data_IF_509608187175
#
_entry.id   IF_509608187175
#
_cell.length_a   1.000
_cell.length_b   1.000
_cell.length_c   1.000
_cell.angle_alpha   90.00
_cell.angle_beta   90.00
_cell.angle_gamma   90.00
#
_symmetry.space_group_name_H-M   'P 1'
#
loop_
_entity.id
_entity.type
_entity.pdbx_description
1 polymer ?
#
# COMPACT_ATOMS: atom_id res chain seq x y z
N UNK A 1 9.90 30.51 26.66
CA UNK A 1 8.84 28.87 27.10
C UNK A 1 8.86 28.32 25.27
N UNK A 2 9.75 27.50 24.86
CA UNK A 2 9.92 26.86 23.46
C UNK A 2 8.57 25.96 23.44
N UNK A 3 7.67 26.61 22.61
CA UNK A 3 6.73 25.22 21.96
C UNK A 3 7.01 24.18 21.22
N UNK A 4 7.37 23.18 22.18
CA UNK A 4 7.56 21.85 21.02
C UNK A 4 5.72 21.48 20.08
N UNK A 5 6.16 22.21 18.78
CA UNK A 5 4.94 21.49 18.20
C UNK A 5 5.06 20.14 18.35
N UNK A 6 3.84 19.41 18.20
CA UNK A 6 3.67 18.46 18.11
C UNK A 6 4.01 17.67 16.71
N UNK A 7 4.63 16.58 16.01
CA UNK A 7 4.20 16.08 14.94
C UNK A 7 2.90 15.89 14.47
N UNK A 8 2.41 16.51 13.52
CA UNK A 8 0.96 16.53 12.85
C UNK A 8 1.35 15.22 12.12
N UNK A 9 2.14 14.39 11.53
CA UNK A 9 2.32 13.33 11.23
C UNK A 9 2.04 11.73 11.67
N UNK A 10 1.54 12.04 13.09
CA UNK A 10 1.23 10.50 13.73
C UNK A 10 -0.04 10.59 13.77
N UNK A 11 -0.95 11.76 13.47
CA UNK A 11 -2.19 11.55 13.92
C UNK A 11 -2.86 11.54 12.27
N UNK A 12 -2.46 11.73 11.79
CA UNK A 12 -2.41 12.00 9.76
C UNK A 12 -2.61 10.30 9.55
N UNK A 13 -1.75 9.97 10.16
CA UNK A 13 -1.77 8.14 9.93
C UNK A 13 -2.23 7.21 11.11
N UNK A 14 -2.77 7.52 11.73
CA UNK A 14 -3.89 7.14 12.91
C UNK A 14 -5.05 7.34 12.35
N UNK A 15 -5.09 8.43 11.75
CA UNK A 15 -6.70 8.55 11.40
C UNK A 15 -6.94 7.99 9.58
N UNK A 16 -6.03 7.78 9.07
CA UNK A 16 -5.83 6.56 8.04
C UNK A 16 -6.03 5.52 8.20
N UNK A 17 -5.45 4.64 9.16
CA UNK A 17 -5.75 3.05 9.63
C UNK A 17 -6.94 3.36 10.35
N UNK A 18 -7.26 3.98 11.46
CA UNK A 18 -8.64 4.07 11.60
C UNK A 18 -9.43 3.96 10.46
N UNK A 19 -9.51 5.15 9.30
CA UNK A 19 -10.37 5.15 8.38
C UNK A 19 -10.68 3.79 7.58
N UNK A 20 -9.51 3.48 7.04
CA UNK A 20 -9.41 2.54 5.88
C UNK A 20 -9.11 1.24 6.57
N UNK A 21 -8.47 0.96 7.39
CA UNK A 21 -8.51 -0.20 8.22
C UNK A 21 -6.58 -0.41 7.76
N UNK A 22 -6.77 -2.29 7.55
CA UNK A 22 -5.22 -2.63 6.86
C UNK A 22 -4.90 -1.98 5.68
N UNK A 23 -6.06 -2.10 4.81
CA UNK A 23 -5.85 -1.28 3.68
C UNK A 23 -4.74 -0.40 3.15
N UNK A 24 -4.92 0.41 4.69
CA UNK A 24 -4.14 2.02 4.49
C UNK A 24 -2.97 1.59 4.58
N UNK A 25 -2.39 0.59 5.17
CA UNK A 25 -0.99 0.27 5.48
C UNK A 25 -0.21 -0.09 3.94
N UNK A 26 -1.16 -1.02 3.26
CA UNK A 26 -0.62 -1.27 1.51
C UNK A 26 -0.63 0.40 0.97
N UNK A 27 -1.68 1.18 0.67
CA UNK A 27 -1.94 2.44 0.48
C UNK A 27 -0.30 3.23 1.00
N UNK A 28 0.55 3.51 2.05
CA UNK A 28 1.01 4.07 2.39
C UNK A 28 2.92 3.29 1.97
N UNK A 29 3.06 2.35 2.17
CA UNK A 29 4.04 1.38 1.26
C UNK A 29 4.04 1.48 -0.40
N UNK A 30 2.55 1.53 -0.79
CA UNK A 30 3.29 2.12 -1.97
C UNK A 30 3.49 3.40 -2.71
N UNK A 31 2.58 4.91 -1.37
CA UNK A 31 3.23 5.86 -1.98
C UNK A 31 4.78 6.19 -1.59
N UNK A 32 5.31 4.87 -0.58
CA UNK A 32 6.64 5.23 -0.16
C UNK A 32 7.26 4.21 -1.67
N UNK A 33 7.48 3.22 -1.84
CA UNK A 33 7.85 2.24 -2.79
C UNK A 33 7.92 2.46 -4.05
N UNK A 34 6.20 2.94 -4.65
CA UNK A 34 5.80 2.83 -5.90
C UNK A 34 4.80 4.17 -6.32
N UNK A 35 5.77 4.88 -6.40
CA UNK A 35 5.39 6.87 -5.98
C UNK A 35 4.21 7.13 -7.45
N UNK A 36 4.64 6.43 -8.68
CA UNK A 36 4.08 6.52 -9.66
C UNK A 36 2.60 5.62 -10.11
N UNK A 37 2.44 4.56 -9.05
CA UNK A 37 1.57 4.05 -8.81
C UNK A 37 0.29 4.54 -8.36
N UNK A 38 -1.14 5.00 -8.76
CA UNK A 38 -2.29 5.70 -8.71
C UNK A 38 -3.13 5.17 -7.74
N UNK A 39 -2.80 5.46 -6.41
CA UNK A 39 -3.56 4.38 -5.48
C UNK A 39 -4.65 5.07 -4.86
N UNK A 40 -5.57 4.66 -4.59
CA UNK A 40 -7.04 5.39 -3.88
C UNK A 40 -7.66 4.01 -2.59
N UNK A 41 -7.62 4.93 -1.61
CA UNK A 41 -8.62 4.09 -0.54
C UNK A 41 -10.09 4.84 -0.79
N UNK A 42 -10.83 4.32 -1.00
CA UNK A 42 -12.59 3.80 -1.07
C UNK A 42 -13.34 2.99 0.06
N UNK A 43 -14.46 3.51 0.51
CA UNK A 43 -15.09 2.56 1.01
C UNK A 43 -16.52 2.18 0.82
N UNK A 44 -16.99 1.47 0.64
CA UNK A 44 -18.54 0.82 0.28
C UNK A 44 -18.55 0.80 -1.08
N UNK A 45 -17.69 0.28 -1.86
CA UNK A 45 -18.17 0.07 -3.45
C UNK A 45 -18.03 -1.31 -3.33
N UNK A 46 -17.66 -2.14 -2.55
CA UNK A 46 -17.38 -3.90 -3.03
C UNK A 46 -18.24 -4.43 -2.01
N UNK A 47 -19.11 -5.45 -1.73
CA UNK A 47 -19.87 -6.08 -0.74
C UNK A 47 -18.93 -6.89 0.25
N UNK A 48 -18.99 -6.58 1.19
CA UNK A 48 -19.93 -5.85 1.74
C UNK A 48 -19.14 -4.76 1.80
N UNK A 49 -20.19 -3.61 1.52
CA UNK A 49 -19.93 -2.54 1.38
C UNK A 49 -19.75 -1.25 2.60
N UNK A 50 -19.53 -2.23 3.88
CA UNK A 50 -19.20 -1.37 5.07
C UNK A 50 -17.10 -1.55 4.88
N UNK A 51 -16.64 -2.07 3.83
CA UNK A 51 -15.21 -3.19 3.43
C UNK A 51 -14.47 -1.32 3.48
N UNK A 52 -13.50 -1.19 3.21
CA UNK A 52 -12.40 -0.43 2.99
C UNK A 52 -11.83 -1.02 1.52
N UNK A 53 -11.07 -0.53 0.64
CA UNK A 53 -10.40 -1.13 -0.50
C UNK A 53 -9.85 -0.14 -1.08
N UNK A 54 -8.56 -0.80 -1.87
CA UNK A 54 -7.60 0.13 -2.71
C UNK A 54 -7.60 -0.53 -3.89
N UNK A 55 -7.90 0.79 -5.07
CA UNK A 55 -7.88 0.77 -6.02
C UNK A 55 -6.26 1.22 -6.47
N UNK A 56 -6.21 0.64 -7.26
CA UNK A 56 -4.89 0.43 -8.16
C UNK A 56 -4.67 0.54 -9.41
N UNK A 57 -3.64 1.14 -9.75
CA UNK A 57 -3.46 1.34 -11.64
C UNK A 57 -2.42 1.75 -12.12
N UNK A 58 -1.62 1.92 -12.77
CA UNK A 58 -0.20 2.43 -13.43
C UNK A 58 -0.65 2.34 -15.11
N UNK A 59 -0.34 3.17 -15.74
CA UNK A 59 -0.22 4.44 -16.74
C UNK A 59 -1.78 3.61 -17.67
N UNK A 60 -1.91 3.10 -18.92
CA UNK A 60 -2.76 2.54 -19.37
C UNK A 60 -3.63 1.00 -18.88
N UNK A 61 -2.84 0.53 -17.89
CA UNK A 61 -3.17 -0.44 -17.46
C UNK A 61 -4.76 -0.48 -16.62
N UNK A 62 -5.58 -1.42 -16.81
CA UNK A 62 -6.92 -1.27 -16.14
C UNK A 62 -6.79 -1.72 -14.69
N UNK A 63 -7.35 -0.71 -14.19
CA UNK A 63 -7.27 -0.35 -12.74
C UNK A 63 -7.74 -2.17 -11.67
N UNK A 64 -7.38 -2.02 -10.83
CA UNK A 64 -7.44 -3.34 -9.75
C UNK A 64 -7.91 -2.82 -8.45
N UNK A 65 -8.41 -3.46 -7.97
CA UNK A 65 -9.13 -3.09 -6.47
C UNK A 65 -8.41 -4.57 -5.34
N UNK A 66 -7.89 -3.93 -4.69
CA UNK A 66 -7.48 -4.95 -3.31
C UNK A 66 -8.27 -4.70 -2.12
N UNK A 67 -9.00 -5.76 -1.06
CA UNK A 67 -9.45 -5.21 -0.18
C UNK A 67 -8.25 -6.67 1.02
N UNK A 68 -8.67 -6.54 2.16
CA UNK A 68 -8.36 -7.30 3.65
C UNK A 68 -9.48 -8.10 3.23
N UNK A 69 -9.19 -9.28 3.29
CA UNK A 69 -10.09 -10.68 4.16
C UNK A 69 -9.87 -10.62 5.23
N UNK A 70 -10.89 -10.15 6.44
CA UNK A 70 -10.83 -10.36 7.61
C UNK A 70 -11.20 -11.49 8.13
N UNK A 71 -11.55 -12.70 7.31
CA UNK A 71 -11.69 -13.97 7.95
C UNK A 71 -10.48 -14.74 7.77
N UNK A 72 -9.66 -14.75 6.55
CA UNK A 72 -8.65 -15.08 6.27
C UNK A 72 -7.58 -14.83 6.46
N UNK A 73 -7.50 -12.99 7.12
CA UNK A 73 -6.34 -12.42 7.44
C UNK A 73 -5.39 -12.30 6.33
N UNK A 74 -5.68 -12.08 5.47
CA UNK A 74 -4.91 -11.51 3.90
C UNK A 74 -5.32 -10.64 2.98
N UNK A 75 -4.58 -9.80 2.03
CA UNK A 75 -5.17 -9.31 0.89
C UNK A 75 -5.32 -10.08 -0.17
N UNK A 76 -6.67 -9.36 -0.55
CA UNK A 76 -6.79 -10.49 -1.88
C UNK A 76 -7.16 -9.18 -2.93
N UNK A 77 -6.91 -9.74 -4.52
CA UNK A 77 -8.07 -8.83 -5.63
C UNK A 77 -9.30 -9.21 -5.51
N UNK A 78 -9.78 -8.21 -5.70
CA UNK A 78 -11.59 -8.38 -5.34
C UNK A 78 -11.53 -7.43 -6.89
N UNK A 79 -11.06 -6.72 -7.97
CA UNK A 79 -11.41 -6.17 -9.33
C UNK A 79 -10.46 -6.73 -10.25
N UNK A 80 -10.72 -6.47 -11.54
CA UNK A 80 -9.68 -6.80 -12.43
C UNK A 80 -9.24 -8.17 -12.86
N UNK A 81 -8.22 -8.04 -13.72
CA UNK A 81 -8.05 -9.65 -14.41
C UNK A 81 -7.18 -10.54 -13.28
N UNK A 82 -7.02 -10.22 -12.28
CA UNK A 82 -6.88 -10.84 -11.31
C UNK A 82 -7.47 -11.27 -10.26
N UNK A 83 -8.72 -10.97 -10.13
CA UNK A 83 -9.82 -11.09 -9.03
C UNK A 83 -9.72 -12.94 -9.04
N UNK A 84 -9.36 -12.77 -7.39
CA UNK A 84 -9.98 -14.01 -6.59
C UNK A 84 -8.09 -14.43 -6.13
N UNK A 85 -7.37 -13.91 -6.87
CA UNK A 85 -5.62 -13.83 -5.96
C UNK A 85 -5.54 -13.27 -4.85
N UNK A 86 -4.53 -14.28 -4.29
CA UNK A 86 -4.19 -13.95 -3.17
C UNK A 86 -3.04 -13.45 -3.30
N UNK A 87 -2.49 -12.17 -2.27
CA UNK A 87 -1.56 -11.06 -2.00
C UNK A 87 -0.81 -11.49 -0.71
N UNK A 88 -1.11 -11.76 -0.14
CA UNK A 88 -0.72 -12.68 1.23
C UNK A 88 -0.89 -11.48 2.17
N UNK A 89 -0.10 -11.21 3.77
CA UNK A 89 -0.80 -10.36 4.74
C UNK A 89 0.21 -9.18 5.12
N UNK A 90 1.26 -9.47 4.47
CA UNK A 90 2.20 -8.44 5.03
C UNK A 90 2.11 -7.22 3.86
N UNK A 91 2.06 -5.90 4.11
CA UNK A 91 1.31 -4.43 3.82
C UNK A 91 2.61 -4.48 2.80
N UNK A 92 4.16 -4.44 2.99
CA UNK A 92 5.26 -3.97 2.01
C UNK A 92 5.39 -4.71 0.95
N UNK A 93 5.45 -6.39 1.18
CA UNK A 93 5.53 -7.46 0.10
C UNK A 93 3.98 -7.28 -0.49
N UNK A 94 2.76 -6.95 -0.02
CA UNK A 94 1.67 -7.09 -0.83
C UNK A 94 1.94 -5.75 -1.76
N UNK A 95 2.16 -4.53 -1.47
CA UNK A 95 2.64 -3.43 -1.52
C UNK A 95 3.79 -3.45 -3.03
N UNK A 96 4.81 -4.66 -3.12
CA UNK A 96 5.69 -4.88 -3.76
C UNK A 96 5.42 -5.63 -4.85
N UNK A 97 4.11 -6.61 -4.59
CA UNK A 97 3.55 -7.39 -6.03
C UNK A 97 2.64 -6.87 -6.25
N UNK A 98 1.68 -5.94 -5.65
CA UNK A 98 0.78 -4.59 -6.99
C UNK A 98 1.64 -4.13 -7.68
N UNK A 99 2.67 -3.63 -7.34
CA UNK A 99 3.52 -2.64 -8.10
C UNK A 99 4.06 -3.86 -9.38
N UNK A 100 4.32 -4.73 -9.03
CA UNK A 100 5.19 -6.08 -9.97
C UNK A 100 3.95 -6.63 -11.44
N UNK A 101 2.64 -6.99 -10.71
CA UNK A 101 1.67 -7.20 -10.99
C UNK A 101 1.36 -6.29 -12.43
N UNK A 102 1.53 -4.67 -12.01
CA UNK A 102 0.85 -3.82 -12.73
C UNK A 102 1.92 -3.50 -13.82
N UNK A 103 3.45 -3.92 -13.40
CA UNK A 103 4.41 -3.04 -14.22
C UNK A 103 5.20 -1.92 -13.52
N UNK A 104 4.78 -1.48 -12.83
CA UNK A 104 5.19 -0.08 -11.82
C UNK A 104 6.78 -0.74 -11.42
N UNK A 105 7.49 0.06 -11.41
CA UNK A 105 8.87 0.43 -10.70
C UNK A 105 8.30 0.11 -8.80
N UNK A 106 9.27 -0.64 -8.15
CA UNK A 106 8.67 -0.69 -6.83
C UNK A 106 10.48 -0.47 -6.27
N UNK A 107 10.86 0.69 -5.37
CA UNK A 107 11.60 0.80 -4.76
C UNK A 107 11.63 0.84 -3.18
N UNK A 108 11.53 -0.99 -3.24
CA UNK A 108 11.68 -1.13 -1.85
C UNK A 108 13.18 -0.47 -1.10
N UNK A 109 12.93 0.37 0.16
CA UNK A 109 14.08 0.88 0.72
C UNK A 109 15.14 -0.21 1.12
N UNK A 110 16.06 -0.17 0.33
CA UNK A 110 17.07 -0.97 0.47
C UNK A 110 17.02 -1.14 1.85
N UNK A 111 17.25 -2.58 2.07
CA UNK A 111 17.97 -2.97 3.32
C UNK A 111 19.62 -3.24 2.94
N UNK A 112 19.91 -2.56 2.59
CA UNK A 112 21.20 -2.64 2.27
C UNK A 112 22.00 -1.94 2.89
N UNK A 113 22.81 -2.16 4.42
CA UNK A 113 23.67 -1.71 4.75
C UNK A 113 24.99 -1.94 4.08
N UNK A 114 25.01 -2.27 2.84
CA UNK A 114 26.57 -2.49 2.05
C UNK A 114 27.00 -1.47 1.29
N UNK A 115 25.60 -0.49 1.00
CA UNK A 115 26.72 1.05 -0.31
C UNK A 115 27.34 1.47 0.63
N UNK A 116 27.78 1.82 1.73
CA UNK A 116 28.88 3.02 2.28
C UNK A 116 29.99 1.59 2.53
N UNK A 117 30.69 1.34 1.69
CA UNK A 117 31.79 0.54 1.37
C UNK A 117 32.80 0.88 0.43
N UNK A 118 32.72 1.93 -0.65
CA UNK A 118 33.94 2.29 -1.43
C UNK A 118 34.24 3.89 -1.86
N UNK A 119 34.68 4.31 -0.77
CA UNK A 119 35.68 5.45 -1.00
C UNK A 119 36.97 5.19 0.34
N UNK A 120 38.04 4.83 -0.53
CA UNK A 120 39.15 5.51 0.85
C UNK A 120 40.18 4.64 0.50
N UNK A 121 41.08 5.16 -0.34
CA UNK A 121 42.55 4.93 -1.23
C UNK A 121 43.79 4.91 0.09
#
# INVERSE_FOLDING_TARGET
>A
MSVDKPRESDESRDLGARLYGPVNAVYVELRAGAPGVVASCKRGHYEPATRSHLRVSYRAEPARVVTWDEEAQYYVWVGGPDDGGQLGREPRRVAARIAETLGAPFSAPSDDPAAEGRTGR
#
